data_IF_372581966176
#
_entry.id   IF_372581966176
#
_cell.length_a   1.000
_cell.length_b   1.000
_cell.length_c   1.000
_cell.angle_alpha   90.00
_cell.angle_beta   90.00
_cell.angle_gamma   90.00
#
_symmetry.space_group_name_H-M   'P 1'
#
loop_
_entity.id
_entity.type
_entity.pdbx_description
1 polymer ?
#
# COMPACT_ATOMS: atom_id res chain seq x y z
N UNK A 1 -34.96 8.63 -9.33
CA UNK A 1 -35.38 6.77 -8.69
C UNK A 1 -35.53 6.71 -10.03
N UNK A 2 -34.42 6.32 -11.23
CA UNK A 2 -34.83 5.66 -12.32
C UNK A 2 -35.07 3.74 -11.64
N UNK A 3 -36.16 3.64 -11.42
CA UNK A 3 -36.68 2.16 -11.49
C UNK A 3 -36.87 1.57 -12.81
N UNK A 4 -35.94 0.72 -13.22
CA UNK A 4 -36.47 -0.62 -14.52
C UNK A 4 -35.65 0.33 -15.38
N UNK A 5 -34.15 -0.49 -15.13
CA UNK A 5 -33.73 -1.16 -16.92
C UNK A 5 -32.95 -2.28 -16.67
N UNK A 6 -34.22 -3.42 -16.58
CA UNK A 6 -33.56 -5.03 -16.54
C UNK A 6 -32.48 -5.51 -15.53
N UNK A 7 -32.86 -6.15 -14.49
CA UNK A 7 -32.84 -7.48 -14.74
C UNK A 7 -32.72 -8.20 -15.66
N UNK A 8 -31.73 -9.04 -16.26
CA UNK A 8 -31.64 -9.65 -17.00
C UNK A 8 -29.78 -10.57 -16.99
N UNK A 9 -30.11 -11.93 -16.82
CA UNK A 9 -28.95 -12.47 -17.17
C UNK A 9 -27.64 -12.89 -16.34
N UNK A 10 -27.85 -13.92 -15.15
CA UNK A 10 -26.46 -14.08 -13.96
C UNK A 10 -26.04 -14.69 -15.57
N UNK A 11 -24.90 -14.42 -16.01
CA UNK A 11 -24.12 -14.79 -16.73
C UNK A 11 -23.02 -16.11 -15.94
N UNK A 12 -23.69 -17.35 -16.44
CA UNK A 12 -22.64 -18.61 -15.70
C UNK A 12 -21.21 -18.05 -15.74
N UNK A 13 -20.45 -17.90 -14.50
CA UNK A 13 -19.25 -17.54 -14.18
C UNK A 13 -18.77 -18.66 -14.97
N UNK A 14 -17.07 -18.47 -16.05
CA UNK A 14 -16.65 -19.26 -15.98
C UNK A 14 -15.77 -20.22 -14.75
N UNK A 15 -15.28 -21.60 -14.98
CA UNK A 15 -15.18 -21.89 -13.74
C UNK A 15 -13.50 -22.08 -13.19
N UNK A 16 -12.70 -20.82 -13.99
CA UNK A 16 -11.44 -20.60 -13.60
C UNK A 16 -11.68 -19.39 -13.10
N UNK A 17 -12.38 -18.47 -12.60
CA UNK A 17 -11.89 -17.23 -12.37
C UNK A 17 -11.84 -15.65 -13.32
N UNK A 18 -11.89 -16.45 -14.66
CA UNK A 18 -11.67 -15.76 -15.79
C UNK A 18 -12.80 -14.81 -16.39
N UNK A 19 -13.52 -14.33 -17.05
CA UNK A 19 -14.06 -13.70 -17.82
C UNK A 19 -14.91 -14.62 -18.77
N UNK A 20 -16.21 -15.16 -18.82
CA UNK A 20 -17.05 -15.55 -19.70
C UNK A 20 -17.87 -15.05 -20.89
N UNK A 21 -17.82 -15.27 -22.02
CA UNK A 21 -18.69 -14.55 -23.04
C UNK A 21 -19.76 -13.47 -22.48
N UNK A 22 -20.24 -14.10 -21.70
CA UNK A 22 -21.88 -13.32 -21.32
C UNK A 22 -21.15 -12.30 -20.14
N UNK A 23 -19.69 -12.65 -19.60
CA UNK A 23 -19.82 -11.24 -18.74
C UNK A 23 -19.54 -10.02 -19.82
N UNK A 24 -18.51 -10.21 -20.80
CA UNK A 24 -18.17 -9.70 -21.67
C UNK A 24 -19.50 -8.55 -22.46
N UNK A 25 -21.06 -9.15 -22.82
CA UNK A 25 -21.46 -9.00 -22.87
C UNK A 25 -22.61 -8.11 -22.14
N UNK A 26 -22.11 -8.90 -20.87
CA UNK A 26 -23.19 -7.94 -19.91
C UNK A 26 -22.01 -6.23 -19.36
N UNK A 27 -20.94 -6.42 -19.23
CA UNK A 27 -19.85 -5.45 -19.51
C UNK A 27 -20.60 -4.17 -20.53
N UNK A 28 -20.51 -4.61 -21.78
CA UNK A 28 -20.88 -3.84 -23.18
C UNK A 28 -22.12 -3.19 -22.95
N UNK A 29 -23.02 -3.81 -22.64
CA UNK A 29 -24.25 -3.63 -22.51
C UNK A 29 -24.79 -2.56 -21.15
N UNK A 30 -23.70 -2.98 -20.09
CA UNK A 30 -24.21 -1.62 -19.17
C UNK A 30 -23.04 -0.22 -19.41
N UNK A 31 -21.85 -0.64 -20.25
CA UNK A 31 -20.82 0.12 -20.69
C UNK A 31 -21.97 1.46 -21.16
N UNK A 32 -22.47 0.84 -22.28
CA UNK A 32 -23.43 1.26 -23.49
C UNK A 32 -24.83 1.43 -23.53
N UNK A 33 -25.58 0.92 -22.29
CA UNK A 33 -26.61 0.92 -22.17
C UNK A 33 -27.62 2.65 -22.17
N UNK A 34 -28.47 2.44 -22.91
CA UNK A 34 -29.09 3.88 -22.62
C UNK A 34 -30.89 3.58 -22.42
N UNK A 35 -31.30 4.66 -22.04
CA UNK A 35 -33.20 4.10 -21.93
C UNK A 35 -33.68 4.71 -23.61
N UNK A 36 -32.58 5.06 -24.28
CA UNK A 36 -33.68 5.74 -25.59
C UNK A 36 -32.81 5.10 -26.53
N UNK A 37 -33.79 4.48 -27.93
CA UNK A 37 -32.74 4.47 -29.47
C UNK A 37 -31.96 4.45 -29.77
N UNK A 38 -32.59 5.80 -31.13
CA UNK A 38 -31.94 6.65 -31.80
C UNK A 38 -31.47 8.00 -31.07
N UNK A 39 -30.63 9.35 -31.49
CA UNK A 39 -30.93 10.46 -31.43
C UNK A 39 -30.50 11.37 -32.49
N UNK A 40 -31.29 12.02 -32.54
CA UNK A 40 -31.06 13.88 -33.57
C UNK A 40 -30.58 14.38 -33.48
N UNK A 41 -29.47 15.24 -33.43
CA UNK A 41 -28.79 16.35 -33.05
C UNK A 41 -29.15 17.32 -34.16
N UNK A 42 -29.74 18.63 -34.02
CA UNK A 42 -30.26 19.55 -35.05
C UNK A 42 -29.93 20.59 -34.27
N UNK A 43 -29.11 21.51 -34.30
CA UNK A 43 -28.82 22.51 -33.71
C UNK A 43 -28.30 22.75 -32.73
N UNK A 44 -29.18 23.48 -31.46
CA UNK A 44 -29.09 23.34 -29.70
C UNK A 44 -30.24 22.16 -29.46
N UNK A 45 -30.91 21.50 -30.42
CA UNK A 45 -32.17 20.41 -29.96
C UNK A 45 -31.43 18.95 -30.12
N UNK A 46 -31.76 18.57 -29.14
CA UNK A 46 -31.45 16.89 -29.37
C UNK A 46 -33.03 16.22 -28.81
N UNK A 47 -33.19 14.90 -30.23
CA UNK A 47 -34.63 14.57 -30.11
C UNK A 47 -33.87 13.07 -30.05
N UNK A 48 -34.54 12.38 -28.84
CA UNK A 48 -34.61 11.08 -28.46
C UNK A 48 -35.59 10.44 -28.70
N UNK A 49 -35.34 9.19 -29.40
CA UNK A 49 -36.21 8.44 -30.08
C UNK A 49 -36.26 7.12 -29.25
N UNK A 50 -37.71 6.26 -28.78
CA UNK A 50 -38.00 5.35 -28.43
C UNK A 50 -37.27 3.91 -28.86
N UNK A 51 -37.04 2.99 -28.39
CA UNK A 51 -36.17 1.54 -29.18
C UNK A 51 -37.29 1.09 -30.08
N UNK A 52 -38.25 1.69 -30.26
CA UNK A 52 -39.27 1.26 -31.46
C UNK A 52 -38.79 2.51 -32.87
N UNK A 53 -38.29 3.62 -32.51
CA UNK A 53 -38.08 4.71 -33.55
C UNK A 53 -39.26 5.87 -33.18
N UNK A 54 -39.85 5.88 -32.52
CA UNK A 54 -40.87 6.76 -32.13
C UNK A 54 -40.46 7.79 -31.41
N UNK A 55 -40.71 9.37 -31.93
CA UNK A 55 -39.78 10.18 -30.82
C UNK A 55 -40.41 10.63 -29.48
N UNK A 56 -39.61 10.09 -28.41
CA UNK A 56 -39.56 10.40 -27.17
C UNK A 56 -40.01 11.33 -26.69
N UNK A 57 -38.70 12.61 -27.33
CA UNK A 57 -39.00 14.05 -26.20
C UNK A 57 -37.61 14.95 -27.01
N UNK A 58 -37.86 16.22 -27.13
CA UNK A 58 -36.93 17.22 -28.35
C UNK A 58 -36.72 18.38 -27.11
N UNK A 59 -35.06 18.29 -26.80
CA UNK A 59 -34.89 18.70 -25.71
C UNK A 59 -33.52 19.64 -26.06
N UNK A 60 -34.39 21.03 -26.41
CA UNK A 60 -33.32 22.28 -26.58
C UNK A 60 -32.34 22.22 -25.28
N UNK A 61 -31.13 22.56 -25.71
CA UNK A 61 -30.47 22.76 -24.28
C UNK A 61 -29.52 24.01 -24.87
N UNK A 62 -28.43 24.16 -23.14
CA UNK A 62 -27.46 25.46 -23.53
C UNK A 62 -26.03 24.79 -23.25
N UNK A 63 -25.46 25.79 -23.67
CA UNK A 63 -23.84 25.39 -23.21
C UNK A 63 -23.07 25.38 -22.48
N UNK A 64 -22.63 25.01 -21.14
CA UNK A 64 -22.86 25.05 -19.80
C UNK A 64 -21.21 24.89 -19.48
N UNK A 65 -20.24 25.13 -20.73
CA UNK A 65 -18.86 25.16 -20.61
C UNK A 65 -18.56 23.46 -20.91
N UNK A 66 -17.17 23.32 -20.35
CA UNK A 66 -16.50 21.68 -20.54
C UNK A 66 -15.45 21.48 -18.96
N UNK A 67 -15.24 20.38 -18.65
CA UNK A 67 -14.45 19.93 -18.02
C UNK A 67 -13.37 18.85 -18.38
N UNK A 68 -11.91 18.85 -18.36
CA UNK A 68 -11.14 18.09 -18.45
C UNK A 68 -11.28 17.05 -17.65
N UNK A 69 -10.89 15.81 -17.74
CA UNK A 69 -10.88 14.46 -16.99
C UNK A 69 -10.04 13.78 -17.48
N UNK A 70 -9.41 12.82 -16.80
CA UNK A 70 -8.54 12.17 -16.87
C UNK A 70 -8.84 10.16 -16.99
N UNK A 71 -9.08 9.68 -17.63
CA UNK A 71 -9.90 8.48 -18.05
C UNK A 71 -8.27 7.30 -18.89
N UNK A 72 -8.35 6.20 -17.71
CA UNK A 72 -7.03 5.03 -18.32
C UNK A 72 -5.24 6.24 -18.68
N UNK A 73 -5.36 7.14 -18.24
CA UNK A 73 -4.02 7.94 -18.16
C UNK A 73 -4.35 8.92 -19.66
N UNK A 74 -5.60 9.29 -20.19
CA UNK A 74 -5.85 9.78 -21.17
C UNK A 74 -6.62 10.75 -20.88
N UNK A 75 -6.40 12.17 -21.01
CA UNK A 75 -7.46 13.22 -20.66
C UNK A 75 -8.46 13.13 -21.90
N UNK A 76 -9.52 13.93 -21.82
CA UNK A 76 -10.74 14.05 -22.57
C UNK A 76 -11.41 15.13 -22.12
N UNK A 77 -12.23 16.24 -22.43
CA UNK A 77 -13.12 16.69 -22.36
C UNK A 77 -14.78 16.32 -22.14
N UNK A 78 -15.32 16.69 -21.48
CA UNK A 78 -17.00 16.43 -21.09
C UNK A 78 -17.07 17.74 -21.38
N UNK A 79 -18.00 17.76 -22.70
CA UNK A 79 -19.16 19.48 -23.36
C UNK A 79 -20.17 18.90 -22.39
N UNK A 80 -20.34 19.83 -21.35
CA UNK A 80 -21.49 20.00 -20.71
C UNK A 80 -22.88 21.07 -21.16
N UNK A 81 -24.48 20.51 -21.51
CA UNK A 81 -24.80 21.11 -21.65
C UNK A 81 -26.54 21.19 -20.68
N UNK A 82 -26.90 21.88 -20.39
CA UNK A 82 -28.54 22.38 -19.47
C UNK A 82 -29.55 22.25 -20.60
N UNK A 83 -30.29 21.77 -20.23
CA UNK A 83 -31.34 21.80 -20.64
C UNK A 83 -32.69 22.96 -20.45
N UNK A 84 -32.69 23.73 -21.37
CA UNK A 84 -33.33 25.02 -21.51
C UNK A 84 -35.04 24.32 -20.85
N UNK A 85 -34.98 25.38 -19.55
CA UNK A 85 -36.41 24.65 -19.27
C UNK A 85 -37.45 24.73 -20.13
N UNK A 86 -38.38 23.83 -20.10
CA UNK A 86 -39.18 23.86 -20.73
C UNK A 86 -40.20 22.51 -21.40
N UNK A 87 -40.00 21.69 -21.37
CA UNK A 87 -40.35 19.98 -21.74
C UNK A 87 -39.98 19.50 -20.19
N UNK A 88 -41.75 18.83 -19.99
CA UNK A 88 -41.42 18.13 -18.77
C UNK A 88 -40.98 16.24 -19.49
N UNK A 89 -41.07 15.80 -20.80
CA UNK A 89 -40.66 15.14 -21.43
C UNK A 89 -39.44 14.70 -21.52
N UNK A 90 -38.81 16.11 -21.28
CA UNK A 90 -37.07 16.10 -21.45
C UNK A 90 -36.32 15.80 -19.85
N UNK A 91 -37.56 16.03 -18.64
CA UNK A 91 -36.70 15.98 -17.40
C UNK A 91 -35.77 15.00 -17.21
N UNK A 92 -35.51 13.90 -17.25
CA UNK A 92 -34.82 12.91 -17.15
C UNK A 92 -33.70 12.73 -17.93
N UNK A 93 -33.23 13.88 -18.96
CA UNK A 93 -32.08 14.21 -19.68
C UNK A 93 -31.71 15.99 -19.17
N UNK A 94 -32.39 16.29 -17.88
CA UNK A 94 -31.81 17.16 -17.74
C UNK A 94 -30.18 18.43 -17.97
N UNK A 95 -29.41 17.58 -17.48
CA UNK A 95 -27.94 17.61 -18.14
C UNK A 95 -27.69 16.80 -19.12
N UNK A 96 -26.80 16.97 -19.68
CA UNK A 96 -26.18 16.56 -20.56
C UNK A 96 -24.44 16.59 -20.51
N UNK A 97 -24.17 15.54 -20.75
CA UNK A 97 -22.39 16.23 -20.86
C UNK A 97 -22.08 14.61 -22.18
N UNK A 98 -21.19 15.65 -22.98
CA UNK A 98 -20.59 14.79 -24.54
C UNK A 98 -19.22 14.77 -24.76
N UNK A 99 -18.67 13.82 -24.90
CA UNK A 99 -17.50 13.75 -25.71
C UNK A 99 -17.39 14.66 -26.64
N UNK A 100 -16.62 15.36 -27.34
CA UNK A 100 -16.34 15.46 -28.91
C UNK A 100 -16.20 14.02 -29.57
N UNK A 101 -16.83 14.23 -31.07
CA UNK A 101 -16.74 13.18 -32.16
C UNK A 101 -15.36 13.20 -32.34
N UNK A 102 -15.21 11.85 -32.23
CA UNK A 102 -13.52 11.10 -32.59
C UNK A 102 -13.43 10.18 -33.43
N UNK A 103 -12.84 9.22 -33.70
CA UNK A 103 -12.54 7.93 -34.45
C UNK A 103 -11.46 6.87 -34.27
N UNK A 104 -11.27 5.69 -33.55
CA UNK A 104 -10.32 5.13 -33.33
C UNK A 104 -9.57 4.57 -34.85
N UNK A 105 -8.30 5.32 -34.82
CA UNK A 105 -7.64 5.05 -35.81
C UNK A 105 -8.29 5.54 -37.32
N UNK A 106 -7.58 5.30 -38.52
CA UNK A 106 -7.49 6.00 -39.84
C UNK A 106 -8.81 6.06 -40.94
N UNK A 107 -9.01 4.81 -40.12
CA UNK A 107 -11.02 4.19 -40.89
C UNK A 107 -12.16 4.04 -40.07
N UNK A 108 -11.63 4.46 -38.27
CA UNK A 108 -12.29 3.87 -37.68
C UNK A 108 -13.93 4.42 -37.85
N UNK A 109 -15.00 4.19 -37.07
CA UNK A 109 -16.55 4.59 -37.13
C UNK A 109 -15.95 5.67 -36.20
N UNK A 110 -16.61 6.84 -37.15
CA UNK A 110 -16.45 8.29 -35.99
C UNK A 110 -17.79 7.89 -34.94
N UNK A 111 -17.33 8.46 -34.15
CA UNK A 111 -18.54 8.46 -32.85
C UNK A 111 -18.29 9.47 -31.75
N UNK A 112 -19.40 9.66 -30.73
CA UNK A 112 -18.91 10.28 -29.53
C UNK A 112 -19.94 9.42 -28.05
N UNK A 113 -19.66 9.52 -26.84
CA UNK A 113 -20.32 9.19 -25.59
C UNK A 113 -21.05 10.25 -24.82
N UNK A 114 -21.70 10.03 -24.52
CA UNK A 114 -22.42 11.05 -23.65
C UNK A 114 -23.03 10.29 -22.03
N UNK A 115 -23.26 11.30 -21.27
CA UNK A 115 -24.08 10.53 -19.63
C UNK A 115 -24.87 11.73 -19.77
N UNK A 116 -25.88 11.26 -19.01
CA UNK A 116 -27.26 12.45 -19.06
C UNK A 116 -27.61 11.97 -17.67
N UNK A 117 -29.32 12.97 -16.96
CA UNK A 117 -30.00 12.63 -16.17
C UNK A 117 -29.93 13.95 -15.45
N UNK A 118 -30.62 13.93 -14.23
CA UNK A 118 -30.98 15.20 -13.67
C UNK A 118 -30.73 15.44 -12.16
N UNK A 119 -29.71 14.80 -11.81
CA UNK A 119 -28.98 15.12 -10.54
C UNK A 119 -28.19 16.67 -10.68
N UNK A 120 -27.32 16.35 -11.17
CA UNK A 120 -26.00 17.59 -11.33
C UNK A 120 -25.05 17.07 -12.57
N UNK A 121 -24.27 17.87 -12.88
CA UNK A 121 -23.16 17.71 -13.84
C UNK A 121 -21.79 17.09 -12.80
N UNK A 122 -21.85 17.40 -12.28
CA UNK A 122 -21.33 17.19 -10.76
C UNK A 122 -20.82 15.74 -10.71
N UNK A 123 -22.43 15.33 -10.49
CA UNK A 123 -22.66 13.94 -10.21
C UNK A 123 -22.63 12.99 -11.46
N UNK A 124 -22.97 12.95 -13.07
CA UNK A 124 -22.43 12.84 -14.10
C UNK A 124 -20.95 12.55 -14.29
N UNK A 125 -20.27 13.21 -13.47
CA UNK A 125 -18.65 13.61 -13.99
C UNK A 125 -17.71 12.58 -13.17
N UNK A 126 -18.25 12.54 -11.94
CA UNK A 126 -17.90 12.68 -10.56
C UNK A 126 -18.23 11.21 -9.60
N UNK A 127 -19.22 10.66 -10.67
CA UNK A 127 -20.05 9.76 -9.16
C UNK A 127 -19.32 8.15 -9.90
N UNK A 128 -18.81 7.06 -8.95
CA UNK A 128 -18.07 6.33 -9.09
C UNK A 128 -19.21 4.91 -9.93
N UNK A 129 -20.49 5.41 -9.83
CA UNK A 129 -21.16 4.53 -10.48
C UNK A 129 -21.54 4.40 -11.75
N UNK A 130 -21.10 5.67 -12.60
CA UNK A 130 -21.19 6.16 -13.46
C UNK A 130 -19.75 6.30 -14.05
N UNK A 131 -18.91 5.58 -13.66
CA UNK A 131 -17.43 5.24 -14.41
C UNK A 131 -17.40 4.68 -15.47
N UNK A 132 -17.59 3.69 -15.73
CA UNK A 132 -18.27 2.99 -16.65
C UNK A 132 -19.17 2.75 -17.47
N UNK A 133 -20.23 4.00 -17.54
CA UNK A 133 -21.10 3.66 -17.89
C UNK A 133 -20.85 5.37 -19.24
N UNK A 134 -20.98 5.13 -20.11
CA UNK A 134 -20.35 5.21 -21.65
C UNK A 134 -21.17 4.81 -22.88
N UNK A 135 -22.41 5.63 -22.94
CA UNK A 135 -23.21 5.44 -24.23
C UNK A 135 -23.14 5.56 -25.28
N UNK A 136 -22.92 5.14 -26.21
CA UNK A 136 -22.05 5.41 -27.56
C UNK A 136 -22.90 5.43 -28.77
N UNK A 137 -22.43 6.61 -29.99
CA UNK A 137 -24.18 7.17 -30.50
C UNK A 137 -22.48 7.12 -31.79
N UNK A 138 -22.73 6.51 -33.07
CA UNK A 138 -22.60 6.50 -34.05
C UNK A 138 -23.08 7.11 -35.16
N UNK A 139 -21.96 7.80 -35.89
CA UNK A 139 -22.59 8.71 -37.40
C UNK A 139 -23.64 7.43 -38.04
N UNK A 140 -24.82 8.04 -38.54
CA UNK A 140 -25.57 7.37 -39.43
C UNK A 140 -26.06 5.90 -39.04
N UNK A 141 -26.51 4.79 -40.06
CA UNK A 141 -27.38 3.90 -40.28
C UNK A 141 -25.75 2.73 -40.16
N UNK A 142 -25.41 2.14 -38.67
CA UNK A 142 -24.98 0.80 -39.23
C UNK A 142 -24.76 -0.24 -39.33
N UNK A 143 -24.27 -0.96 -39.85
CA UNK A 143 -24.66 -2.82 -39.67
C UNK A 143 -24.03 -3.21 -38.45
N UNK A 144 -24.68 -4.66 -38.26
CA UNK A 144 -23.84 -5.48 -37.14
C UNK A 144 -22.42 -5.70 -37.44
N UNK A 145 -22.42 -6.31 -39.11
CA UNK A 145 -21.28 -6.34 -39.38
C UNK A 145 -20.07 -5.24 -38.95
N UNK A 146 -20.35 -4.25 -39.34
CA UNK A 146 -19.37 -2.69 -39.34
C UNK A 146 -18.96 -2.41 -37.98
N UNK A 147 -20.57 -2.32 -37.14
CA UNK A 147 -20.16 -2.91 -35.78
C UNK A 147 -19.15 -3.76 -35.50
N UNK A 148 -18.92 -4.84 -35.60
CA UNK A 148 -18.62 -5.84 -34.77
C UNK A 148 -16.62 -5.82 -35.55
N UNK A 149 -16.77 -5.40 -36.83
CA UNK A 149 -15.28 -4.77 -37.26
C UNK A 149 -14.71 -4.05 -36.58
N UNK A 150 -15.38 -2.88 -36.03
CA UNK A 150 -14.56 -2.13 -35.24
C UNK A 150 -14.40 -2.40 -33.81
N UNK A 151 -15.29 -2.78 -33.27
CA UNK A 151 -15.49 -3.51 -31.84
C UNK A 151 -14.15 -4.71 -31.78
N UNK A 152 -14.15 -5.31 -32.80
CA UNK A 152 -13.02 -6.38 -33.26
C UNK A 152 -11.17 -5.88 -33.13
N UNK A 153 -11.22 -4.25 -33.29
CA UNK A 153 -10.04 -3.67 -33.13
C UNK A 153 -9.78 -3.26 -32.15
N UNK A 154 -11.08 -3.06 -30.93
CA UNK A 154 -10.72 -1.81 -29.48
C UNK A 154 -11.15 -3.23 -28.40
N UNK A 155 -11.35 -4.13 -29.05
CA UNK A 155 -11.11 -5.84 -27.94
C UNK A 155 -10.10 -5.97 -26.77
N UNK A 156 -9.06 -5.49 -27.43
CA UNK A 156 -8.10 -5.30 -26.36
C UNK A 156 -8.08 -4.66 -25.09
N UNK A 157 -9.00 -2.96 -25.50
CA UNK A 157 -9.17 -1.95 -24.65
C UNK A 157 -10.07 -2.23 -23.85
N UNK A 158 -11.13 -2.77 -24.42
CA UNK A 158 -12.64 -3.00 -24.11
C UNK A 158 -12.10 -4.20 -22.96
N UNK A 159 -11.63 -5.69 -22.64
CA UNK A 159 -11.25 -6.34 -22.09
C UNK A 159 -10.35 -5.75 -21.05
N UNK A 160 -9.42 -5.06 -21.18
CA UNK A 160 -8.68 -4.05 -19.94
C UNK A 160 -10.01 -3.33 -19.12
N UNK A 161 -10.54 -2.61 -19.58
CA UNK A 161 -12.04 -1.53 -19.48
C UNK A 161 -12.57 -2.83 -18.53
N UNK A 162 -13.24 -3.91 -18.54
CA UNK A 162 -13.55 -4.94 -18.20
C UNK A 162 -13.71 -5.38 -16.58
N UNK A 163 -12.13 -5.92 -17.28
CA UNK A 163 -10.88 -6.26 -16.36
C UNK A 163 -11.03 -5.17 -15.06
N UNK A 164 -10.90 -3.95 -15.28
CA UNK A 164 -10.75 -2.99 -14.31
C UNK A 164 -12.15 -2.50 -13.82
N UNK A 165 -13.00 -2.72 -14.44
CA UNK A 165 -15.00 -3.02 -13.45
C UNK A 165 -14.74 -4.00 -12.83
N UNK A 166 -13.97 -4.99 -12.80
CA UNK A 166 -14.34 -5.93 -11.59
C UNK A 166 -13.70 -5.79 -10.66
N UNK A 167 -12.70 -4.42 -10.79
CA UNK A 167 -11.27 -4.23 -9.42
C UNK A 167 -12.77 -3.19 -8.39
N UNK A 168 -12.54 -4.03 -7.11
CA UNK A 168 -14.16 -3.61 -6.42
C UNK A 168 -14.39 -2.11 -5.73
N UNK A 169 -15.36 -1.94 -6.17
CA UNK A 169 -16.04 -0.98 -5.14
C UNK A 169 -16.98 -2.37 -4.36
N UNK A 170 -17.08 -2.15 -2.76
CA UNK A 170 -17.27 -3.28 -2.09
C UNK A 170 -18.77 -2.57 -1.75
N UNK A 171 -19.58 -3.97 -1.81
CA UNK A 171 -21.37 -4.09 -1.45
C UNK A 171 -21.21 -5.80 -0.64
N UNK A 172 -22.18 -5.21 0.17
CA UNK A 172 -22.49 -6.32 1.25
C UNK A 172 -23.09 -7.47 0.70
N UNK A 173 -23.32 -8.12 -1.21
CA UNK A 173 -24.05 -8.81 -1.67
C UNK A 173 -23.25 -10.27 -1.34
N UNK A 174 -22.45 -10.31 -0.34
CA UNK A 174 -21.52 -11.26 -0.18
C UNK A 174 -21.92 -12.79 1.07
N UNK A 175 -22.94 -11.80 1.79
CA UNK A 175 -23.43 -11.99 3.18
C UNK A 175 -24.98 -12.16 2.76
N UNK A 176 -25.26 -12.24 1.48
CA UNK A 176 -27.33 -12.98 1.69
C UNK A 176 -27.10 -14.53 1.74
N UNK A 177 -27.53 -14.71 2.41
CA UNK A 177 -27.53 -16.08 3.14
C UNK A 177 -27.89 -16.74 4.47
N UNK A 178 -28.44 -17.90 4.91
CA UNK A 178 -28.13 -18.09 5.92
C UNK A 178 -27.11 -19.16 6.37
N UNK A 179 -26.59 -18.97 7.38
CA UNK A 179 -25.09 -18.85 7.57
C UNK A 179 -24.90 -19.88 8.66
N UNK A 180 -24.13 -21.60 8.08
CA UNK A 180 -23.76 -21.88 9.78
C UNK A 180 -22.96 -21.66 10.04
N UNK A 181 -23.22 -22.02 12.00
CA UNK A 181 -22.18 -21.32 12.46
C UNK A 181 -20.51 -22.26 12.38
N UNK A 182 -19.61 -22.09 12.01
CA UNK A 182 -18.55 -23.01 11.65
C UNK A 182 -17.64 -23.53 12.90
N UNK A 183 -18.02 -22.48 13.75
CA UNK A 183 -18.02 -23.26 15.02
C UNK A 183 -18.34 -24.31 15.60
N UNK A 184 -19.31 -24.99 15.16
CA UNK A 184 -20.06 -26.28 15.17
C UNK A 184 -19.25 -27.18 15.10
N UNK A 185 -18.18 -27.56 14.07
CA UNK A 185 -17.26 -28.21 12.91
C UNK A 185 -15.71 -27.97 13.48
N UNK A 186 -15.73 -27.26 14.11
CA UNK A 186 -13.90 -27.26 14.92
C UNK A 186 -13.87 -28.01 15.75
N UNK A 187 -14.28 -28.75 15.96
CA UNK A 187 -13.73 -30.30 17.04
C UNK A 187 -14.07 -31.20 15.83
N UNK A 188 -14.39 -30.96 14.52
CA UNK A 188 -14.75 -32.69 13.71
C UNK A 188 -13.29 -32.50 13.41
N UNK A 189 -12.93 -34.09 13.28
CA UNK A 189 -11.57 -34.55 13.31
C UNK A 189 -11.48 -34.36 12.11
N UNK A 190 -12.44 -34.19 10.90
CA UNK A 190 -11.52 -33.52 9.42
C UNK A 190 -11.01 -32.29 9.93
N UNK A 191 -10.77 -31.48 10.60
CA UNK A 191 -10.13 -30.54 10.94
C UNK A 191 -8.62 -30.68 11.68
N UNK A 192 -8.20 -31.59 11.97
CA UNK A 192 -7.21 -31.93 12.46
C UNK A 192 -5.75 -31.56 11.17
N UNK A 193 -6.04 -31.83 10.10
CA UNK A 193 -5.16 -31.61 9.49
C UNK A 193 -4.84 -30.02 9.17
N UNK A 194 -6.11 -29.38 9.67
CA UNK A 194 -5.80 -27.61 8.58
C UNK A 194 -5.26 -27.08 10.36
N UNK A 195 -5.54 -27.97 11.54
CA UNK A 195 -4.83 -27.51 12.83
C UNK A 195 -3.14 -27.82 12.73
N UNK A 196 -3.07 -28.58 12.10
CA UNK A 196 -1.57 -29.32 12.09
C UNK A 196 -0.92 -28.36 11.26
N UNK A 197 -1.65 -28.15 9.83
CA UNK A 197 -1.25 -27.16 8.68
C UNK A 197 -0.73 -25.27 9.33
N UNK A 198 -1.72 -25.33 9.97
CA UNK A 198 -1.76 -24.37 10.76
C UNK A 198 -0.39 -23.94 11.70
N UNK A 199 -0.44 -24.79 12.47
CA UNK A 199 0.59 -25.21 13.60
C UNK A 199 1.56 -25.29 12.85
N UNK A 200 2.08 -25.77 11.77
CA UNK A 200 3.00 -25.93 11.11
C UNK A 200 3.46 -24.90 10.68
N UNK A 201 2.65 -23.59 9.66
CA UNK A 201 2.77 -22.62 9.39
C UNK A 201 3.03 -21.21 10.33
N UNK A 202 2.61 -21.77 11.25
CA UNK A 202 2.99 -20.73 12.62
C UNK A 202 4.69 -21.10 13.20
N UNK A 203 4.54 -22.33 13.00
CA UNK A 203 6.35 -22.79 13.39
C UNK A 203 6.81 -22.30 11.70
N UNK A 204 6.50 -22.42 11.12
CA UNK A 204 7.79 -22.13 9.64
C UNK A 204 8.22 -20.49 9.84
N UNK A 205 8.32 -19.86 10.65
CA UNK A 205 9.61 -19.11 10.97
C UNK A 205 9.89 -18.65 9.57
N UNK A 206 9.70 -17.22 8.79
CA UNK A 206 11.27 -17.28 7.91
C UNK A 206 12.59 -16.94 9.14
N UNK A 207 13.45 -17.44 8.93
CA UNK A 207 14.66 -17.21 10.02
C UNK A 207 14.63 -16.17 9.93
N UNK A 208 15.20 -14.95 10.96
CA UNK A 208 15.45 -14.32 11.21
C UNK A 208 16.65 -13.94 10.04
N UNK A 209 17.26 -12.67 9.52
CA UNK A 209 18.28 -12.48 9.36
C UNK A 209 19.69 -12.40 10.24
N UNK A 210 21.02 -12.80 9.66
CA UNK A 210 21.52 -13.12 10.91
C UNK A 210 22.77 -12.14 10.14
N UNK A 211 23.45 -11.91 11.57
CA UNK A 211 24.46 -10.91 11.33
C UNK A 211 25.99 -11.90 11.13
N UNK A 212 25.99 -11.51 9.79
CA UNK A 212 27.18 -12.30 9.41
C UNK A 212 28.80 -11.33 9.13
N UNK A 213 29.53 -11.81 9.42
CA UNK A 213 30.77 -10.91 9.68
C UNK A 213 31.98 -12.21 9.64
N UNK A 214 33.18 -12.08 8.49
CA UNK A 214 34.30 -12.63 8.94
C UNK A 214 35.43 -12.17 10.49
N UNK A 215 35.79 -12.89 11.20
CA UNK A 215 37.08 -12.37 12.08
C UNK A 215 38.06 -12.53 11.21
N UNK A 216 39.08 -12.01 12.21
CA UNK A 216 40.25 -11.40 12.05
C UNK A 216 41.30 -12.54 11.35
N UNK A 217 40.58 -14.14 11.42
CA UNK A 217 41.13 -15.34 10.67
C UNK A 217 40.69 -15.60 9.54
N UNK A 218 39.45 -14.88 8.96
CA UNK A 218 39.08 -15.42 8.09
C UNK A 218 37.65 -16.45 8.36
N UNK A 219 37.31 -16.73 9.68
CA UNK A 219 36.69 -17.74 9.86
C UNK A 219 35.08 -16.60 9.58
N UNK A 220 34.08 -17.48 9.26
CA UNK A 220 32.43 -16.86 9.21
C UNK A 220 31.77 -16.51 10.49
N UNK A 221 31.64 -15.58 10.84
CA UNK A 221 30.63 -15.85 12.40
C UNK A 221 29.42 -15.67 11.48
N UNK A 222 28.30 -16.01 12.50
CA UNK A 222 27.16 -15.94 11.85
C UNK A 222 25.85 -16.22 12.81
N UNK A 223 25.38 -15.08 13.59
CA UNK A 223 24.72 -15.29 14.91
C UNK A 223 23.42 -14.49 14.49
N UNK A 224 22.40 -14.96 15.40
CA UNK A 224 21.38 -14.07 15.28
C UNK A 224 21.47 -12.39 16.31
N UNK A 225 20.12 -12.03 16.69
CA UNK A 225 20.40 -10.73 17.06
C UNK A 225 20.50 -11.33 18.92
N UNK A 226 20.19 -12.03 19.58
CA UNK A 226 20.16 -12.95 20.14
C UNK A 226 20.86 -13.61 20.96
N UNK A 227 21.56 -14.51 19.85
CA UNK A 227 23.42 -15.11 20.41
C UNK A 227 24.12 -13.91 20.34
N UNK A 228 23.92 -12.95 19.28
CA UNK A 228 25.18 -11.60 19.70
C UNK A 228 24.66 -10.90 21.04
N UNK A 229 24.20 -10.74 21.26
CA UNK A 229 23.89 -10.07 22.93
C UNK A 229 23.91 -11.17 24.00
N UNK A 230 23.40 -11.93 23.96
CA UNK A 230 23.75 -13.14 24.79
C UNK A 230 25.10 -13.63 25.34
N UNK A 231 25.83 -13.60 24.32
CA UNK A 231 26.89 -14.46 23.88
C UNK A 231 28.43 -12.95 24.38
N UNK A 232 28.03 -11.87 24.01
CA UNK A 232 28.87 -10.59 24.45
C UNK A 232 29.04 -10.01 25.75
N UNK A 233 27.40 -10.13 26.02
CA UNK A 233 26.84 -9.52 27.62
C UNK A 233 26.82 -10.72 28.72
N UNK A 234 26.01 -11.62 28.34
CA UNK A 234 25.74 -12.69 29.75
C UNK A 234 24.54 -13.12 29.87
N UNK A 235 23.59 -12.42 29.32
CA UNK A 235 22.27 -11.55 29.34
C UNK A 235 21.80 -10.70 27.94
N UNK A 236 20.80 -11.30 27.72
CA UNK A 236 19.53 -10.17 26.48
C UNK A 236 19.30 -8.87 27.05
N UNK A 237 20.66 -8.73 27.53
CA UNK A 237 19.78 -6.68 28.07
C UNK A 237 18.82 -6.11 26.90
N UNK A 238 18.40 -5.44 26.79
CA UNK A 238 17.80 -4.04 25.80
C UNK A 238 18.90 -3.62 25.63
N UNK A 239 19.95 -2.98 26.05
CA UNK A 239 21.03 -2.55 25.44
C UNK A 239 21.63 -2.97 24.41
N UNK A 240 22.46 -4.62 24.80
CA UNK A 240 22.99 -4.95 24.11
C UNK A 240 21.88 -6.02 22.72
N UNK A 241 20.69 -6.14 22.52
CA UNK A 241 20.09 -6.56 21.82
C UNK A 241 19.95 -5.24 20.84
N UNK A 242 19.63 -4.09 21.10
CA UNK A 242 20.03 -3.06 20.21
C UNK A 242 20.98 -2.92 19.74
N UNK A 243 22.30 -3.31 20.31
CA UNK A 243 23.38 -3.14 19.56
C UNK A 243 23.33 -3.57 18.30
N UNK A 244 23.51 -5.03 19.04
CA UNK A 244 23.38 -6.21 17.86
C UNK A 244 22.58 -5.95 16.66
N UNK A 245 21.30 -5.59 16.69
CA UNK A 245 20.29 -5.66 15.93
C UNK A 245 20.23 -4.25 15.32
N UNK A 246 20.91 -3.22 15.65
CA UNK A 246 21.34 -1.84 14.85
C UNK A 246 22.91 -2.41 13.83
N UNK A 247 24.19 -2.96 14.46
CA UNK A 247 24.82 -3.58 13.94
C UNK A 247 24.24 -4.32 12.12
N UNK A 248 23.29 -5.29 12.63
CA UNK A 248 23.42 -5.90 11.90
C UNK A 248 22.39 -5.46 10.80
N UNK A 249 21.57 -3.98 10.41
CA UNK A 249 20.98 -3.42 10.01
C UNK A 249 22.32 -2.46 9.05
N UNK A 250 23.45 -2.08 9.94
CA UNK A 250 24.38 -0.96 9.35
C UNK A 250 25.05 -1.92 8.28
N UNK A 251 25.14 -3.45 8.62
CA UNK A 251 25.91 -4.19 7.50
C UNK A 251 25.23 -4.25 6.27
N UNK A 252 23.97 -4.98 6.65
CA UNK A 252 22.72 -4.75 5.31
C UNK A 252 22.77 -3.50 4.69
N UNK A 253 22.91 -2.19 5.09
CA UNK A 253 22.98 -0.93 4.37
C UNK A 253 24.60 -0.72 4.00
N UNK A 254 25.50 -0.99 4.51
CA UNK A 254 26.42 -0.38 3.76
C UNK A 254 27.36 -1.25 2.91
N UNK A 255 26.74 -2.82 2.66
CA UNK A 255 27.38 -3.91 2.70
C UNK A 255 26.56 -4.29 1.56
N UNK A 256 25.42 -4.54 1.41
CA UNK A 256 23.97 -5.26 0.71
C UNK A 256 24.97 -6.41 0.93
N UNK A 257 24.88 -7.31 0.03
CA UNK A 257 24.81 -8.77 -0.52
C UNK A 257 26.62 -8.96 0.20
N UNK A 258 27.04 -8.13 0.41
CA UNK A 258 28.47 -8.38 0.55
C UNK A 258 28.87 -8.68 2.12
N UNK A 259 29.85 -9.84 2.71
CA UNK A 259 29.77 -10.01 4.15
C UNK A 259 31.35 -9.11 4.49
N UNK A 260 31.05 -8.28 5.47
CA UNK A 260 32.48 -7.94 6.23
C UNK A 260 33.02 -8.95 6.94
N UNK A 261 34.56 -8.24 6.78
CA UNK A 261 35.22 -8.71 7.84
C UNK A 261 35.13 -7.53 9.17
N UNK A 262 35.51 -8.10 10.31
CA UNK A 262 36.18 -7.50 11.54
C UNK A 262 37.60 -6.17 11.14
N UNK A 263 36.76 -5.45 12.02
CA UNK A 263 38.06 -4.22 11.21
C UNK A 263 37.38 -3.30 10.30
N UNK A 264 36.37 -3.56 8.82
CA UNK A 264 35.86 -2.89 8.31
C UNK A 264 34.70 -1.86 8.57
N UNK A 265 34.21 -2.60 9.32
CA UNK A 265 32.88 -1.43 10.09
C UNK A 265 33.29 -1.21 11.07
N UNK A 266 32.93 0.23 11.58
CA UNK A 266 32.86 1.14 12.96
C UNK A 266 31.79 1.55 13.39
N UNK A 267 31.60 1.80 14.96
CA UNK A 267 30.81 2.69 14.86
C UNK A 267 30.81 3.54 16.49
N UNK A 268 30.41 4.54 16.08
CA UNK A 268 30.17 5.58 17.29
C UNK A 268 28.95 5.81 17.79
N UNK A 269 29.07 5.52 18.82
CA UNK A 269 27.77 5.60 19.83
C UNK A 269 27.49 6.71 21.25
N UNK A 270 26.14 6.49 21.95
CA UNK A 270 26.29 7.12 23.02
C UNK A 270 25.79 6.80 24.00
N UNK A 271 25.04 5.72 23.92
CA UNK A 271 24.62 5.02 25.59
C UNK A 271 25.64 4.92 26.15
N UNK A 272 25.37 5.17 27.78
CA UNK A 272 26.60 4.54 28.85
C UNK A 272 26.52 3.33 29.12
N UNK A 273 25.65 2.29 28.69
CA UNK A 273 25.56 0.95 29.39
C UNK A 273 26.54 0.12 28.81
N UNK A 274 27.22 -0.51 29.46
CA UNK A 274 27.83 -1.90 29.26
C UNK A 274 28.01 -2.80 28.37
N UNK A 275 26.49 -3.00 27.68
CA UNK A 275 25.90 -4.17 27.16
C UNK A 275 26.17 -3.80 25.92
N UNK A 276 25.66 -2.06 25.52
CA UNK A 276 26.37 -1.73 23.99
C UNK A 276 27.52 -1.71 23.26
N UNK A 277 28.73 -1.40 24.37
CA UNK A 277 29.94 -1.21 24.42
C UNK A 277 30.70 -3.15 23.80
N UNK A 278 29.58 -3.36 25.32
CA UNK A 278 30.72 -5.59 24.73
C UNK A 278 30.02 -5.73 23.50
N UNK A 279 28.60 -5.96 23.80
CA UNK A 279 28.20 -6.06 22.30
C UNK A 279 28.79 -5.77 20.77
N UNK A 280 29.02 -4.63 20.86
CA UNK A 280 29.69 -3.62 19.86
C UNK A 280 30.90 -4.55 19.47
N UNK A 281 32.03 -4.00 20.90
CA UNK A 281 33.52 -4.85 20.79
C UNK A 281 33.45 -6.39 20.38
N UNK A 282 32.56 -7.16 20.88
CA UNK A 282 32.14 -8.91 20.69
C UNK A 282 32.03 -8.87 19.41
N UNK A 283 31.27 -8.29 18.33
CA UNK A 283 30.84 -8.28 16.79
C UNK A 283 31.71 -7.35 16.04
N UNK A 284 32.43 -6.43 16.53
CA UNK A 284 33.02 -5.23 15.52
C UNK A 284 34.47 -5.11 15.85
N UNK A 285 35.02 -5.75 17.39
CA UNK A 285 36.25 -5.49 17.86
C UNK A 285 36.76 -3.97 18.40
N UNK A 286 37.31 -4.46 19.13
CA UNK A 286 37.45 -2.80 20.69
C UNK A 286 38.12 -1.62 19.55
N UNK A 287 38.89 -1.66 18.60
CA UNK A 287 39.33 -0.81 17.81
C UNK A 287 38.39 -0.36 16.59
N UNK A 288 37.36 -0.32 16.47
CA UNK A 288 36.15 -0.23 15.87
C UNK A 288 35.08 0.53 16.87
N UNK A 289 34.95 0.88 18.27
CA UNK A 289 34.02 1.39 18.99
C UNK A 289 34.13 2.41 19.49
N UNK A 290 33.56 3.25 19.24
CA UNK A 290 33.90 5.00 19.63
C UNK A 290 33.00 4.90 20.11
N UNK A 291 33.02 5.11 21.98
CA UNK A 291 32.08 5.50 23.17
C UNK A 291 32.26 7.46 22.92
N UNK A 292 30.99 7.88 22.76
CA UNK A 292 30.78 9.08 22.61
C UNK A 292 29.82 10.06 23.29
N UNK A 293 30.52 10.13 24.94
CA UNK A 293 29.38 10.95 26.00
C UNK A 293 28.60 11.59 25.39
N UNK A 294 26.58 11.71 25.57
CA UNK A 294 26.22 12.79 25.44
C UNK A 294 24.99 12.34 26.51
N UNK A 295 24.39 13.48 26.31
CA UNK A 295 23.54 13.58 27.36
C UNK A 295 23.64 13.17 29.03
N UNK A 296 22.59 12.96 29.72
CA UNK A 296 22.85 12.99 31.19
C UNK A 296 22.57 10.76 31.15
N UNK A 297 23.91 10.49 31.41
CA UNK A 297 23.99 9.10 31.48
C UNK A 297 23.03 8.48 32.93
N UNK A 298 22.71 9.42 33.42
CA UNK A 298 21.08 8.91 34.75
C UNK A 298 20.23 9.02 34.03
N UNK A 299 19.82 9.92 32.93
CA UNK A 299 18.15 10.22 32.47
C UNK A 299 18.37 9.63 31.01
N UNK A 300 18.12 8.70 31.07
CA UNK A 300 18.76 8.14 29.34
C UNK A 300 16.90 8.55 28.51
N UNK A 301 17.09 8.96 27.17
CA UNK A 301 16.45 9.16 26.10
C UNK A 301 16.84 8.61 25.19
N UNK A 302 15.99 8.66 23.61
CA UNK A 302 16.17 8.56 22.00
C UNK A 302 17.36 9.32 22.23
N UNK A 303 17.20 10.97 22.00
CA UNK A 303 17.89 11.82 21.12
C UNK A 303 19.03 11.72 21.65
N UNK A 304 19.37 11.50 22.83
CA UNK A 304 21.21 11.58 23.04
C UNK A 304 21.73 10.27 23.23
N UNK A 305 20.60 8.92 23.18
CA UNK A 305 21.52 7.85 23.74
C UNK A 305 21.49 6.74 22.91
N UNK A 306 20.43 6.56 21.83
CA UNK A 306 19.94 5.58 21.04
C UNK A 306 20.48 6.01 19.56
N UNK A 307 21.54 6.67 19.60
CA UNK A 307 21.84 7.54 18.18
C UNK A 307 23.41 6.60 17.97
N UNK A 308 23.52 6.64 16.53
CA UNK A 308 24.66 6.12 16.00
C UNK A 308 24.90 6.43 14.35
N UNK A 309 26.13 6.20 14.65
CA UNK A 309 26.93 6.76 13.04
C UNK A 309 28.17 5.52 12.72
N UNK A 310 27.89 4.46 12.18
CA UNK A 310 28.38 3.83 11.57
C UNK A 310 29.50 3.83 9.82
N UNK A 311 30.14 3.46 9.84
CA UNK A 311 31.19 3.67 8.88
C UNK A 311 32.29 2.77 8.21
N UNK A 312 31.65 2.61 7.17
CA UNK A 312 32.41 1.23 6.16
C UNK A 312 33.89 2.00 5.81
N UNK A 313 35.12 1.42 6.60
CA UNK A 313 36.30 2.05 6.46
C UNK A 313 37.21 1.99 5.36
N UNK A 314 36.68 0.96 4.72
CA UNK A 314 37.58 1.21 2.95
C UNK A 314 36.96 1.55 2.11
N UNK A 315 36.14 1.90 1.69
CA UNK A 315 34.80 3.12 1.20
C UNK A 315 34.97 4.81 1.66
N UNK A 316 35.16 4.90 2.77
CA UNK A 316 34.90 6.11 3.51
C UNK A 316 33.01 6.38 3.93
N UNK A 317 31.84 5.13 3.13
CA UNK A 317 30.59 5.32 3.48
C UNK A 317 29.75 5.22 4.95
N UNK A 318 29.06 6.29 4.97
CA UNK A 318 28.65 6.48 6.10
C UNK A 318 26.90 6.14 6.36
N UNK A 319 26.58 5.79 7.39
CA UNK A 319 25.33 5.13 8.01
C UNK A 319 24.82 6.00 8.96
N UNK A 320 24.13 6.83 9.52
CA UNK A 320 23.26 7.44 10.67
C UNK A 320 22.18 7.13 10.91
N UNK A 321 21.73 6.91 12.15
CA UNK A 321 20.64 6.10 12.44
C UNK A 321 20.29 6.62 13.63
N UNK A 322 18.87 6.60 14.09
CA UNK A 322 18.38 6.13 15.44
C UNK A 322 17.28 5.66 16.16
N UNK A 323 16.60 5.09 16.86
CA UNK A 323 16.24 4.07 17.46
C UNK A 323 14.69 4.90 17.16
N UNK A 324 13.50 4.87 16.34
CA UNK A 324 12.57 5.32 16.11
C UNK A 324 11.36 5.47 17.78
N UNK A 325 10.48 6.73 17.55
CA UNK A 325 10.03 6.82 19.57
C UNK A 325 8.87 5.95 18.93
N UNK A 326 8.41 4.87 20.34
CA UNK A 326 7.41 3.67 19.82
C UNK A 326 7.79 2.73 20.15
N UNK A 327 9.66 2.54 19.15
CA UNK A 327 10.05 1.40 19.97
C UNK A 327 10.16 1.01 21.00
N UNK A 328 10.34 2.07 22.08
CA UNK A 328 10.82 1.83 23.46
C UNK A 328 9.68 2.56 23.44
N UNK A 329 8.78 1.70 24.98
CA UNK A 329 7.49 1.91 25.10
C UNK A 329 7.48 3.30 25.86
N UNK A 330 6.81 4.27 25.99
CA UNK A 330 6.44 5.67 26.52
C UNK A 330 7.09 5.02 28.24
N UNK A 331 7.06 6.23 28.94
CA UNK A 331 7.64 6.07 30.23
C UNK A 331 8.49 5.19 30.69
N UNK A 332 9.12 4.15 29.85
CA UNK A 332 10.66 3.12 30.10
C UNK A 332 11.31 4.17 30.87
N UNK A 333 11.70 5.45 30.20
CA UNK A 333 12.81 6.12 30.84
C UNK A 333 12.78 6.40 32.27
N UNK A 334 11.51 7.12 32.07
CA UNK A 334 11.03 8.07 34.05
C UNK A 334 10.96 6.30 34.85
N UNK A 335 10.37 5.38 34.15
CA UNK A 335 10.20 4.25 35.22
C UNK A 335 11.64 3.23 35.08
N UNK A 336 12.43 3.48 34.15
CA UNK A 336 13.96 3.09 34.36
C UNK A 336 14.46 4.01 35.56
N UNK A 337 14.53 4.92 35.57
CA UNK A 337 15.26 6.18 36.33
C UNK A 337 15.24 6.15 37.56
N UNK A 338 13.67 5.87 37.87
CA UNK A 338 13.15 5.39 39.17
C UNK A 338 13.72 3.84 39.44
N UNK A 339 13.65 2.89 39.39
CA UNK A 339 13.49 1.70 39.82
C UNK A 339 15.42 1.21 39.30
N UNK A 340 16.13 1.45 38.35
CA UNK A 340 17.47 1.58 38.55
C UNK A 340 18.02 2.40 39.10
N UNK A 341 17.49 4.20 39.39
CA UNK A 341 17.38 4.96 40.03
C UNK A 341 17.83 4.62 41.54
N UNK A 342 16.85 4.13 42.37
CA UNK A 342 16.84 3.46 43.87
C UNK A 342 17.90 2.54 43.95
N UNK A 343 18.05 1.54 43.26
CA UNK A 343 19.31 0.67 43.29
C UNK A 343 20.28 0.52 43.46
N UNK A 344 20.73 2.04 42.43
CA UNK A 344 22.22 2.55 42.37
C UNK A 344 22.48 3.81 42.96
N UNK A 345 21.69 4.23 43.87
CA UNK A 345 21.39 5.47 44.76
C UNK A 345 21.86 6.55 44.27
N UNK A 346 21.37 7.13 42.94
CA UNK A 346 21.12 8.57 42.14
C UNK A 346 19.06 8.42 42.06
N UNK A 347 18.58 7.94 42.51
CA UNK A 347 17.25 7.94 42.97
C UNK A 347 16.83 8.30 44.28
N UNK A 348 16.11 8.90 44.89
CA UNK A 348 15.91 8.76 46.94
C UNK A 348 14.73 7.88 46.61
N UNK A 349 13.49 8.25 46.13
CA UNK A 349 12.33 7.72 46.36
C UNK A 349 12.35 6.08 45.95
N UNK A 350 12.04 4.89 47.04
CA UNK A 350 11.66 3.59 46.87
C UNK A 350 10.34 3.48 45.58
N UNK A 351 11.03 3.11 44.71
CA UNK A 351 9.67 2.46 43.52
C UNK A 351 8.76 1.37 44.64
N UNK A 352 7.67 1.93 44.06
CA UNK A 352 6.28 0.89 44.33
C UNK A 352 6.53 -0.62 43.68
N UNK A 353 5.98 -1.46 44.18
CA UNK A 353 6.01 -2.58 43.46
C UNK A 353 5.21 -2.35 42.07
N UNK A 354 4.39 -1.68 42.33
CA UNK A 354 3.64 -1.69 40.75
C UNK A 354 4.71 -0.77 39.90
N UNK A 355 5.25 -0.18 39.98
CA UNK A 355 6.33 1.04 39.12
C UNK A 355 7.61 -0.26 39.09
N UNK A 356 7.91 -0.72 39.83
CA UNK A 356 8.83 -2.04 39.23
C UNK A 356 8.18 -3.01 38.22
N UNK A 357 7.11 -3.48 38.74
CA UNK A 357 6.44 -4.17 36.92
C UNK A 357 5.89 -3.67 36.16
N UNK A 358 5.76 -2.81 35.82
CA UNK A 358 5.66 -1.42 35.01
C UNK A 358 6.80 -1.80 34.16
N UNK A 359 7.82 -1.28 34.80
CA UNK A 359 9.26 -1.16 34.42
C UNK A 359 9.76 -2.40 33.68
N UNK A 360 9.34 -3.57 33.98
CA UNK A 360 9.72 -4.93 34.21
C UNK A 360 8.96 -5.20 32.84
N UNK A 361 7.69 -4.82 32.76
CA UNK A 361 6.46 -5.34 31.02
C UNK A 361 7.26 -4.50 30.65
N UNK A 362 7.60 -3.38 30.19
CA UNK A 362 7.96 -2.32 29.36
C UNK A 362 9.21 -2.63 29.29
N UNK A 363 10.12 -2.77 29.94
CA UNK A 363 11.44 -3.50 29.73
C UNK A 363 11.69 -5.24 28.37
N UNK A 364 10.65 -5.77 28.93
CA UNK A 364 10.38 -6.98 27.86
C UNK A 364 9.65 -6.40 26.61
N UNK A 365 8.87 -5.55 26.42
CA UNK A 365 8.39 -5.08 25.23
C UNK A 365 9.17 -4.51 24.53
N UNK A 366 9.87 -3.39 24.71
CA UNK A 366 10.92 -2.52 24.44
C UNK A 366 11.83 -3.82 23.60
N UNK A 367 12.21 -4.84 23.84
CA UNK A 367 13.19 -5.91 23.82
C UNK A 367 12.27 -6.70 22.76
N UNK A 368 11.42 -7.32 23.01
CA UNK A 368 10.33 -7.97 21.90
C UNK A 368 10.15 -6.94 20.62
N UNK A 369 9.95 -5.94 20.72
CA UNK A 369 10.13 -4.68 19.52
C UNK A 369 11.17 -4.40 18.81
N UNK A 370 11.98 -4.90 19.45
CA UNK A 370 13.77 -5.02 18.75
C UNK A 370 14.01 -5.95 18.17
N UNK A 371 13.38 -7.19 18.43
CA UNK A 371 13.30 -8.32 17.76
C UNK A 371 12.86 -9.04 17.09
N UNK A 372 11.33 -8.46 17.03
CA UNK A 372 10.45 -8.56 16.17
C UNK A 372 9.65 -7.76 15.36
N UNK A 373 10.19 -6.47 14.96
CA UNK A 373 9.90 -5.58 14.49
C UNK A 373 10.94 -5.36 13.23
N UNK A 374 10.21 -4.68 11.66
CA UNK A 374 10.99 -4.66 10.61
C UNK A 374 12.04 -3.66 11.10
N UNK A 375 13.19 -4.11 10.33
CA UNK A 375 14.12 -2.30 10.61
C UNK A 375 13.39 -1.48 10.25
N UNK A 376 13.12 -0.64 9.27
CA UNK A 376 12.27 0.61 9.10
C UNK A 376 11.75 0.89 10.13
N UNK A 377 10.72 0.15 10.86
CA UNK A 377 9.89 0.55 12.19
C UNK A 377 10.61 0.38 13.40
N UNK A 378 11.89 -0.03 13.21
CA UNK A 378 12.98 0.52 14.59
C UNK A 378 14.06 1.57 14.29
N UNK A 379 14.21 1.82 13.08
CA UNK A 379 15.24 2.59 13.01
C UNK A 379 15.08 3.54 11.65
N UNK A 380 15.76 4.87 11.69
CA UNK A 380 15.53 5.98 11.17
C UNK A 380 16.25 5.80 9.98
N UNK A 381 16.07 6.51 8.87
CA UNK A 381 16.95 6.44 7.68
C UNK A 381 17.10 5.83 7.01
N UNK A 382 16.46 4.45 6.55
CA UNK A 382 16.50 3.36 6.01
C UNK A 382 15.16 3.37 5.01
N UNK A 383 15.44 4.33 4.19
CA UNK A 383 13.96 5.12 3.52
C UNK A 383 14.99 4.53 1.75
N UNK A 384 15.35 3.57 1.77
CA UNK A 384 16.27 3.23 0.26
C UNK A 384 16.95 3.60 -0.81
N UNK A 385 17.66 4.91 -0.30
CA UNK A 385 18.51 5.27 -0.95
C UNK A 385 19.65 5.14 -0.56
N UNK A 386 20.32 4.13 -1.17
CA UNK A 386 21.58 3.91 -1.66
C UNK A 386 22.73 5.21 -2.33
N UNK A 387 23.36 6.01 -1.74
CA UNK A 387 24.19 7.05 -2.25
C UNK A 387 24.99 6.55 -3.76
N UNK A 388 24.52 7.00 -4.51
CA UNK A 388 24.90 7.28 -5.36
C UNK A 388 26.13 8.25 -5.22
N UNK A 389 27.39 7.91 -5.08
CA UNK A 389 28.47 8.82 -4.99
C UNK A 389 30.08 8.51 -5.08
N UNK A 390 30.19 7.11 -5.69
CA UNK A 390 31.61 6.66 -5.99
C UNK A 390 31.63 7.55 -7.62
N UNK A 391 32.14 8.62 -7.44
CA UNK A 391 32.33 9.55 -9.02
C UNK A 391 34.00 8.35 -9.04
N UNK A 392 33.95 7.55 -9.69
CA UNK A 392 35.30 7.50 -10.65
C UNK A 392 36.73 8.36 -10.64
N UNK A 393 37.24 8.66 -10.16
CA UNK A 393 38.54 9.51 -10.53
C UNK A 393 39.38 8.37 -11.25
N UNK A 394 39.13 8.17 -12.42
CA UNK A 394 40.49 8.11 -13.59
C UNK A 394 41.28 8.89 -13.82
N UNK A 395 42.73 7.73 -13.20
CA UNK A 395 43.96 8.52 -14.52
C UNK A 395 44.57 9.90 -14.57
N UNK A 396 45.40 9.82 -13.91
CA UNK A 396 46.46 10.17 -14.28
C UNK A 396 48.21 9.81 -13.86
#
# INVERSE_FOLDING_TARGET
MMAGLLLLGASAMAEDGGFAVDDAKNFLQTMMGSSFGDVEVAGDVVTYYNLDGTVRCRCEYEFAGKEAVTFGGEEFDWYKFELKSGDEACSEYKYLIATGAHSEGDDGMVHWHMRYGNSSFDDLINNLEYVMWYPTLAEGEISAEKLAENYGEGAPMLGAMMKAARAPSITLDAWNGTWSNPGMILDDSAMDPVYEAMAMAANSAEEPEKIQIYDAQGELISLSVEEAAEEAHGDLCLCAAVAARVTQVAISELFGDEIPTQGMLKVSYHHPGQGQRECFEYILTSECVDYVPSGDSKNLNLEDHFVYEFVRRDAGAVFETRVKVGVIPEEFFDLRYKVEGFSKGWHEDQPTEEEKAAFMQKKSEARKNILTMEAHQIFEGLDGNVAEGAVSTASA
#
